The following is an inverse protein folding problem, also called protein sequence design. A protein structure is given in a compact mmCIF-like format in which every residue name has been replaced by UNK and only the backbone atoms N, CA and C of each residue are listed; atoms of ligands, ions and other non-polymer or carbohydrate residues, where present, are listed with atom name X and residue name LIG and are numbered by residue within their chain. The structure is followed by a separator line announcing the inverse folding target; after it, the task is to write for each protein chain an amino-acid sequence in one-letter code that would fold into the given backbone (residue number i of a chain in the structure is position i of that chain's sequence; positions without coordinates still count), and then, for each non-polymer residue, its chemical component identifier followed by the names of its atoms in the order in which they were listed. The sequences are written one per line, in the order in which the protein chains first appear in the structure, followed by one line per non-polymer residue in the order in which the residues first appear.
data_IF_895191762984
#
_entry.id   IF_895191762984
#
_cell.length_a   1.000
_cell.length_b   1.000
_cell.length_c   1.000
_cell.angle_alpha   90.00
_cell.angle_beta   90.00
_cell.angle_gamma   90.00
#
_symmetry.space_group_name_H-M   'P 1'
#
loop_
_entity.id
_entity.type
_entity.pdbx_description
1 polymer ?
#
# COMPACT_ATOMS: atom_id res chain seq x y z
N UNK A 1 13.11 4.75 -29.94
CA UNK A 1 11.57 5.40 -29.49
C UNK A 1 11.72 4.65 -27.93
N UNK A 2 11.75 5.78 -26.76
CA UNK A 2 12.18 5.34 -25.34
C UNK A 2 10.94 4.67 -24.96
N UNK A 3 10.83 3.78 -24.38
CA UNK A 3 10.03 3.06 -23.72
C UNK A 3 9.84 3.58 -22.14
N UNK A 4 8.67 3.48 -21.62
CA UNK A 4 8.83 4.28 -19.99
C UNK A 4 9.32 3.06 -19.46
N UNK A 5 10.08 3.25 -18.18
CA UNK A 5 10.48 2.43 -17.15
C UNK A 5 10.45 2.98 -15.99
N UNK A 6 9.74 1.51 -15.42
CA UNK A 6 9.32 1.88 -13.83
C UNK A 6 10.76 2.26 -13.03
N UNK A 7 9.68 3.29 -11.65
CA UNK A 7 11.24 3.33 -10.68
C UNK A 7 11.43 2.54 -10.22
N UNK A 8 12.55 1.92 -9.92
CA UNK A 8 12.87 0.57 -9.17
C UNK A 8 13.04 0.65 -7.76
N UNK A 9 13.62 1.55 -7.12
CA UNK A 9 13.65 2.05 -5.78
C UNK A 9 12.14 2.86 -5.10
N UNK A 10 11.13 2.77 -5.91
CA UNK A 10 9.85 2.57 -5.21
C UNK A 10 9.12 1.00 -5.82
N UNK A 11 9.73 0.33 -6.34
CA UNK A 11 9.04 -0.89 -6.75
C UNK A 11 9.66 -1.82 -5.06
N UNK A 12 10.70 -1.32 -4.50
CA UNK A 12 11.41 -2.09 -3.69
C UNK A 12 10.76 -1.90 -2.58
N UNK A 13 10.76 -0.54 -2.54
CA UNK A 13 9.53 0.08 -1.12
C UNK A 13 8.04 -0.12 -0.96
N UNK A 14 8.03 0.01 -1.94
CA UNK A 14 6.25 0.33 -1.85
C UNK A 14 5.37 -0.74 -2.54
N UNK A 15 4.35 -1.16 -2.08
CA UNK A 15 3.24 -2.13 -2.64
C UNK A 15 1.91 -1.42 -2.35
N UNK A 16 1.75 -1.34 -3.57
CA UNK A 16 -0.20 -1.10 -4.30
C UNK A 16 -1.25 -2.32 -3.36
N UNK A 17 -2.33 -2.15 -2.29
CA UNK A 17 -2.56 -3.08 -1.78
C UNK A 17 -4.05 -3.15 -3.30
N UNK A 18 -5.16 -3.98 -3.51
CA UNK A 18 -5.78 -4.31 -3.79
C UNK A 18 -6.91 -3.65 -3.67
N UNK A 19 -7.06 -2.73 -2.55
CA UNK A 19 -8.35 -2.36 -2.20
C UNK A 19 -7.61 0.07 -2.58
N UNK A 20 -6.13 -0.10 -3.03
CA UNK A 20 -5.54 0.84 -3.76
C UNK A 20 -4.63 1.89 -2.65
N UNK A 21 -4.44 1.46 -1.23
CA UNK A 21 -3.46 2.03 -0.75
C UNK A 21 -2.14 1.65 -0.64
N UNK A 22 -1.05 2.52 -0.04
CA UNK A 22 -0.11 2.12 -0.29
C UNK A 22 0.44 0.91 1.14
N UNK A 23 1.06 0.19 1.14
CA UNK A 23 1.82 -0.11 2.22
C UNK A 23 2.83 0.33 1.98
N UNK A 24 3.70 0.27 3.24
CA UNK A 24 5.42 0.41 3.34
C UNK A 24 5.87 -0.09 4.58
N UNK A 25 7.51 0.15 5.05
CA UNK A 25 7.77 -0.13 5.99
C UNK A 25 7.81 1.24 7.02
N UNK A 26 7.82 1.29 8.00
CA UNK A 26 8.00 2.55 8.89
C UNK A 26 9.47 2.72 8.92
N UNK A 27 9.63 3.98 9.34
CA UNK A 27 11.37 4.71 9.48
C UNK A 27 11.66 4.94 10.91
N UNK A 28 13.26 4.07 11.14
CA UNK A 28 13.56 4.17 12.87
C UNK A 28 13.62 3.23 13.39
N UNK A 29 13.51 2.44 12.44
CA UNK A 29 13.62 0.68 13.61
C UNK A 29 15.11 0.05 13.51
N UNK A 30 15.89 1.45 12.93
CA UNK A 30 17.54 0.52 12.48
C UNK A 30 18.49 0.61 13.65
N UNK A 31 18.35 2.02 14.47
CA UNK A 31 19.69 2.06 14.98
C UNK A 31 19.11 3.45 16.80
N UNK A 32 19.78 3.72 17.60
CA UNK A 32 18.84 4.09 18.76
C UNK A 32 17.69 3.60 19.23
N UNK A 33 18.05 2.59 19.46
CA UNK A 33 16.90 1.63 20.09
C UNK A 33 16.67 1.77 21.67
N UNK A 34 17.66 1.39 22.33
CA UNK A 34 18.17 1.68 23.36
C UNK A 34 17.39 2.59 24.35
N UNK A 35 17.08 4.29 23.69
CA UNK A 35 15.99 5.10 24.68
C UNK A 35 14.93 4.99 24.36
N UNK A 36 14.47 4.17 23.50
CA UNK A 36 12.89 4.01 22.85
C UNK A 36 12.17 2.94 23.52
N UNK A 37 10.60 3.50 24.32
CA UNK A 37 10.01 2.66 24.75
C UNK A 37 9.40 1.42 23.47
N UNK A 38 9.22 0.36 24.32
CA UNK A 38 9.48 -1.10 24.07
C UNK A 38 7.93 -1.13 22.82
N UNK A 39 6.67 0.01 23.56
CA UNK A 39 5.02 0.19 23.16
C UNK A 39 6.41 0.77 21.23
N UNK A 40 6.64 2.02 21.36
CA UNK A 40 7.27 2.58 20.44
C UNK A 40 7.76 1.62 19.35
N UNK A 41 9.03 0.95 19.78
CA UNK A 41 9.28 -0.18 18.68
C UNK A 41 8.12 -0.87 18.23
N UNK A 42 7.77 -1.74 19.29
CA UNK A 42 6.59 -2.30 18.36
C UNK A 42 5.46 -1.90 17.34
N UNK A 43 5.41 -0.60 17.26
CA UNK A 43 4.55 -0.07 16.94
C UNK A 43 4.96 0.44 15.17
N UNK A 44 6.47 0.66 15.62
CA UNK A 44 7.68 0.94 14.01
C UNK A 44 7.67 -0.31 13.41
N UNK A 45 7.55 -1.34 14.06
CA UNK A 45 7.89 -2.57 13.29
C UNK A 45 7.25 -3.33 12.11
N UNK A 46 5.65 -2.71 12.59
CA UNK A 46 4.51 -3.09 11.93
C UNK A 46 4.01 -2.56 10.79
N UNK A 47 4.14 -3.11 10.00
CA UNK A 47 3.88 -2.17 7.95
C UNK A 47 2.31 -1.58 8.27
N UNK A 48 2.53 0.00 7.70
CA UNK A 48 1.69 0.44 7.58
C UNK A 48 1.12 0.41 6.34
N UNK A 49 -0.45 1.59 6.60
CA UNK A 49 -1.15 2.14 5.38
C UNK A 49 -1.23 3.42 5.08
N UNK A 50 -0.77 3.79 3.86
CA UNK A 50 -0.89 5.28 3.72
C UNK A 50 -2.25 5.64 2.40
N UNK A 51 -3.48 6.24 3.00
CA UNK A 51 -4.48 6.25 1.68
C UNK A 51 -4.64 8.01 1.45
N UNK A 52 -3.49 8.94 1.65
CA UNK A 52 -3.47 9.98 1.38
C UNK A 52 -3.59 9.72 -0.13
N UNK A 53 -4.09 11.08 -0.58
CA UNK A 53 -4.27 10.87 -2.31
C UNK A 53 -2.91 11.29 -3.01
N UNK A 54 -2.48 12.04 -2.45
CA UNK A 54 -1.36 12.72 -3.12
C UNK A 54 0.10 11.76 -3.20
N UNK A 55 -0.17 10.79 -2.24
CA UNK A 55 1.25 9.84 -1.97
C UNK A 55 0.84 8.48 -3.07
N UNK A 56 -1.08 7.95 -2.88
CA UNK A 56 -1.10 7.32 -3.85
C UNK A 56 -1.19 7.41 -5.43
N UNK A 57 -0.84 8.57 -6.07
CA UNK A 57 -1.16 9.18 -7.12
C UNK A 57 0.30 9.04 -7.97
N UNK A 58 1.19 9.50 -7.33
CA UNK A 58 2.83 9.09 -7.42
C UNK A 58 3.32 7.99 -6.92
N UNK A 59 2.83 7.20 -6.48
CA UNK A 59 3.08 5.36 -6.38
C UNK A 59 2.39 4.89 -7.90
N UNK A 60 1.49 4.80 -8.36
CA UNK A 60 1.02 5.06 -9.10
C UNK A 60 1.56 5.06 -10.67
N UNK A 61 2.30 6.38 -10.70
CA UNK A 61 2.95 6.89 -11.58
C UNK A 61 4.25 5.90 -12.05
N UNK A 62 5.16 6.17 -10.64
CA UNK A 62 6.57 5.20 -10.38
C UNK A 62 6.26 3.66 -10.93
N UNK A 63 5.55 3.32 -10.49
CA UNK A 63 5.00 1.87 -10.61
C UNK A 63 4.46 1.41 -12.40
N UNK A 64 3.93 1.99 -12.46
CA UNK A 64 3.80 2.21 -14.12
C UNK A 64 2.86 1.29 -14.04
N UNK A 65 2.13 1.03 -13.10
CA UNK A 65 0.95 -0.63 -12.40
C UNK A 65 -0.50 0.72 -13.11
N UNK A 66 -0.53 -0.11 -14.35
CA UNK A 66 -2.25 0.84 -15.16
C UNK A 66 -3.21 0.02 -14.02
N UNK A 67 -3.70 0.85 -13.29
CA UNK A 67 -5.09 0.47 -12.30
C UNK A 67 -5.59 -0.61 -11.61
N UNK A 68 -5.71 -0.86 -10.50
CA UNK A 68 -6.46 -1.60 -10.21
C UNK A 68 -6.96 -2.95 -11.10
N UNK A 69 -6.63 -3.77 -11.34
CA UNK A 69 -7.81 -5.21 -11.80
C UNK A 69 -8.93 -5.31 -10.63
N UNK A 70 -9.85 -5.01 -10.87
CA UNK A 70 -11.15 -5.19 -10.46
C UNK A 70 -12.16 -4.26 -10.59
N UNK A 71 -13.06 -4.17 -12.12
CA UNK A 71 -14.30 -3.56 -11.78
C UNK A 71 -15.52 -4.05 -11.39
N UNK A 72 -15.53 -5.61 -10.81
CA UNK A 72 -16.57 -5.70 -10.31
C UNK A 72 -16.24 -6.18 -8.60
N UNK A 73 -17.02 -5.76 -7.61
CA UNK A 73 -16.97 -5.60 -6.63
C UNK A 73 -16.54 -6.82 -5.68
N UNK A 74 -16.69 -6.69 -4.26
CA UNK A 74 -16.30 -7.86 -3.11
C UNK A 74 -16.66 -9.28 -3.54
N UNK A 75 -15.90 -10.11 -3.85
CA UNK A 75 -15.93 -11.86 -4.51
C UNK A 75 -17.05 -12.37 -3.40
N UNK A 76 -17.91 -11.66 -2.51
CA UNK A 76 -18.72 -12.61 -1.53
C UNK A 76 -19.82 -11.20 -1.43
N UNK A 77 -20.85 -11.46 -1.83
CA UNK A 77 -22.09 -10.66 -1.60
C UNK A 77 -23.00 -11.66 0.14
N UNK A 78 -22.79 -11.47 0.58
CA UNK A 78 -23.81 -11.83 1.88
C UNK A 78 -25.40 -12.22 1.45
N UNK A 79 -25.72 -13.34 1.95
CA UNK A 79 -26.51 -13.81 1.36
C UNK A 79 -27.71 -12.74 1.31
N UNK A 80 -27.95 -12.74 2.67
CA UNK A 80 -28.94 -11.23 2.68
C UNK A 80 -28.69 -9.95 1.79
N UNK A 81 -28.02 -9.66 1.36
CA UNK A 81 -28.03 -8.40 0.41
C UNK A 81 -28.15 -8.69 -1.20
N UNK A 82 -28.42 -9.88 -1.42
CA UNK A 82 -28.59 -10.26 -2.60
C UNK A 82 -29.78 -10.25 -3.18
N UNK A 83 -30.26 -9.05 -4.47
CA UNK A 83 -31.58 -9.16 -4.51
C UNK A 83 -32.49 -10.29 -4.84
N UNK A 84 -33.64 -10.50 -4.14
CA UNK A 84 -34.88 -11.82 -5.02
C UNK A 84 -34.75 -11.65 -5.69
N UNK A 85 -34.90 -11.94 -7.39
CA UNK A 85 -35.25 -11.65 -9.03
C UNK A 85 -35.48 -10.42 -9.13
#
# INVERSE_FOLDING_TARGET
MPKMKSHKASRTRIRLTTTGKILRTQCGVRHLLAGRSPKRMRNLVKKTTTTTTGYVRRARLALIEGQPKRKDGPKYIAKADRPQA
#
